data_IF_213291265927
#
_entry.id   IF_213291265927
#
_cell.length_a   1.000
_cell.length_b   1.000
_cell.length_c   1.000
_cell.angle_alpha   90.00
_cell.angle_beta   90.00
_cell.angle_gamma   90.00
#
_symmetry.space_group_name_H-M   'P 1'
#
loop_
_entity.id
_entity.type
_entity.pdbx_description
1 polymer ?
#
# COMPACT_ATOMS: atom_id res chain seq x y z
N UNK A 1 -5.73 -11.73 13.10
CA UNK A 1 -4.49 -11.61 12.16
C UNK A 1 -4.65 -10.76 10.80
N UNK A 2 -4.61 -9.94 10.63
CA UNK A 2 -4.76 -9.63 9.50
C UNK A 2 -4.17 -10.45 7.95
N UNK A 3 -4.82 -10.60 7.14
CA UNK A 3 -4.02 -11.85 5.84
C UNK A 3 -3.41 -10.33 4.83
N UNK A 4 -2.45 -10.45 5.29
CA UNK A 4 -1.56 -9.89 3.66
C UNK A 4 -1.37 -10.58 2.48
N UNK A 5 -1.59 -10.07 1.68
CA UNK A 5 -1.01 -10.81 0.49
C UNK A 5 -0.11 -11.24 0.02
N UNK A 6 0.38 -12.27 -0.57
CA UNK A 6 1.77 -12.06 -1.04
C UNK A 6 1.89 -11.56 -2.14
N UNK A 7 1.66 -10.87 -2.91
CA UNK A 7 2.19 -9.53 -3.79
C UNK A 7 1.33 -8.46 -3.11
N UNK A 8 1.45 -8.07 -1.89
CA UNK A 8 1.30 -7.01 -1.72
C UNK A 8 1.17 -5.81 -2.10
N UNK A 9 0.35 -5.20 -2.24
CA UNK A 9 0.34 -3.43 -3.04
C UNK A 9 1.62 -2.44 -1.87
N UNK A 10 2.15 -2.60 -0.95
CA UNK A 10 3.35 -1.82 0.14
C UNK A 10 4.09 -2.23 -0.58
N UNK A 11 4.43 -3.56 -1.26
CA UNK A 11 5.65 -3.97 -1.54
C UNK A 11 5.76 -3.97 -3.42
N UNK A 12 4.62 -3.37 -3.85
CA UNK A 12 4.63 -3.32 -5.32
C UNK A 12 5.72 -2.96 -6.33
N UNK A 13 6.62 -1.85 -5.27
CA UNK A 13 7.66 -1.31 -6.03
C UNK A 13 8.84 -2.54 -6.13
N UNK A 14 8.83 -3.64 -5.23
CA UNK A 14 9.97 -4.58 -4.85
C UNK A 14 9.46 -5.99 -6.13
N UNK A 15 8.24 -6.34 -6.05
CA UNK A 15 8.12 -7.50 -6.46
C UNK A 15 7.73 -7.27 -8.23
N UNK A 16 7.57 -6.32 -8.49
CA UNK A 16 7.44 -5.60 -9.97
C UNK A 16 9.02 -5.53 -10.86
N UNK A 17 9.78 -5.68 -9.64
CA UNK A 17 11.25 -5.64 -10.06
C UNK A 17 11.84 -6.85 -10.18
N UNK A 18 11.79 -7.61 -8.71
CA UNK A 18 11.80 -9.19 -8.28
C UNK A 18 10.87 -9.68 -8.16
N UNK A 19 10.01 -10.57 -8.46
CA UNK A 19 9.13 -10.90 -8.52
C UNK A 19 9.04 -12.11 -7.55
N UNK A 20 10.45 -12.35 -7.13
CA UNK A 20 10.76 -13.49 -5.78
C UNK A 20 10.79 -12.50 -4.83
N UNK A 21 10.99 -11.55 -4.72
CA UNK A 21 11.55 -10.69 -3.36
C UNK A 21 9.77 -10.82 -2.75
N UNK A 22 8.74 -11.73 -2.69
CA UNK A 22 7.65 -11.70 -1.73
C UNK A 22 8.42 -13.05 -0.90
N UNK A 23 8.72 -14.05 -1.63
CA UNK A 23 8.97 -15.49 -1.51
C UNK A 23 9.97 -15.50 -0.18
N UNK A 24 11.22 -14.64 -0.65
CA UNK A 24 12.48 -14.57 0.01
C UNK A 24 12.04 -13.56 1.23
N UNK A 25 11.07 -12.60 1.16
CA UNK A 25 10.63 -11.70 2.38
C UNK A 25 9.59 -12.53 3.72
N UNK A 26 9.03 -13.85 2.95
CA UNK A 26 9.00 -14.64 4.14
C UNK A 26 9.75 -15.43 5.07
N UNK A 27 11.28 -15.35 4.17
CA UNK A 27 11.77 -16.56 5.06
C UNK A 27 13.17 -15.87 6.07
N UNK A 28 12.74 -14.71 5.76
CA UNK A 28 13.23 -13.35 6.90
C UNK A 28 12.91 -13.33 8.27
N UNK A 29 13.38 -12.72 9.21
CA UNK A 29 12.96 -13.19 10.43
C UNK A 29 12.28 -11.60 10.85
N UNK A 30 10.93 -11.99 11.26
CA UNK A 30 10.46 -10.41 11.44
C UNK A 30 10.91 -9.62 12.25
N UNK A 31 11.25 -8.23 12.00
CA UNK A 31 11.71 -7.08 12.75
C UNK A 31 10.81 -6.73 13.22
N UNK A 32 10.65 -6.41 14.90
CA UNK A 32 9.59 -5.20 15.29
C UNK A 32 9.42 -4.21 14.52
N UNK A 33 8.45 -3.55 14.34
CA UNK A 33 7.85 -2.22 13.73
C UNK A 33 8.64 -1.21 14.21
N UNK A 34 9.15 0.15 13.51
CA UNK A 34 9.69 1.31 14.77
C UNK A 34 8.79 1.91 15.20
N UNK A 35 8.88 2.95 15.98
CA UNK A 35 8.24 3.95 17.04
C UNK A 35 7.28 4.83 15.47
N UNK A 36 8.16 4.94 14.29
CA UNK A 36 7.28 5.73 13.57
C UNK A 36 6.01 5.08 12.83
N UNK A 37 6.51 4.02 12.75
CA UNK A 37 5.33 2.78 11.64
C UNK A 37 4.45 2.42 12.75
N UNK A 38 4.75 2.22 14.16
CA UNK A 38 3.60 2.26 14.72
C UNK A 38 2.33 3.24 14.97
N UNK A 39 3.31 4.79 15.23
CA UNK A 39 2.58 5.70 15.19
C UNK A 39 1.22 6.03 13.85
N UNK A 40 1.80 5.84 12.67
CA UNK A 40 1.21 5.73 11.63
C UNK A 40 -0.05 4.55 11.73
N UNK A 41 0.45 3.82 12.21
CA UNK A 41 -0.84 2.75 12.33
C UNK A 41 -2.29 3.33 13.03
N UNK A 42 -1.43 3.90 13.61
CA UNK A 42 -2.70 4.33 15.02
C UNK A 42 -3.31 5.75 14.53
N UNK A 43 -2.85 6.58 13.38
CA UNK A 43 -3.18 7.54 12.73
C UNK A 43 -4.09 7.26 11.92
N UNK A 44 -3.72 6.10 11.14
CA UNK A 44 -5.02 5.37 10.08
C UNK A 44 -6.13 4.99 10.50
N UNK A 45 -5.77 4.33 11.80
CA UNK A 45 -7.17 3.95 12.75
C UNK A 45 -7.50 4.71 12.97
N UNK A 46 -7.16 6.38 13.56
CA UNK A 46 -8.46 7.12 14.09
C UNK A 46 -8.62 7.93 12.63
N UNK A 47 -8.18 7.88 11.62
CA UNK A 47 -8.63 8.72 10.11
C UNK A 47 -9.86 7.34 10.30
N UNK A 48 -10.20 6.66 9.70
CA UNK A 48 -10.42 5.34 9.56
C UNK A 48 -12.24 5.63 10.65
N UNK A 49 -11.76 5.58 11.88
CA UNK A 49 -12.49 5.77 13.01
C UNK A 49 -13.09 7.09 12.85
N UNK A 50 -12.77 8.04 12.59
CA UNK A 50 -13.40 9.45 12.61
C UNK A 50 -14.34 9.45 11.46
N UNK A 51 -13.48 9.18 9.82
CA UNK A 51 -14.80 8.82 9.39
C UNK A 51 -15.49 8.20 8.55
N UNK A 52 -15.85 6.77 9.24
CA UNK A 52 -16.78 6.18 9.72
C UNK A 52 -17.97 6.86 10.92
N UNK A 53 -17.50 7.06 11.69
CA UNK A 53 -18.32 7.84 12.42
C UNK A 53 -19.29 9.31 11.63
N UNK A 54 -18.57 10.03 10.74
CA UNK A 54 -19.07 11.11 10.19
C UNK A 54 -19.91 10.09 9.33
N UNK A 55 -19.52 9.47 8.45
CA UNK A 55 -20.26 8.55 7.47
C UNK A 55 -21.81 7.76 7.46
N UNK A 56 -21.54 7.29 9.20
CA UNK A 56 -22.57 7.33 10.10
C UNK A 56 -24.07 8.25 10.88
N UNK A 57 -23.21 9.34 10.57
CA UNK A 57 -24.16 10.33 10.75
C UNK A 57 -23.78 10.70 12.37
N UNK A 58 -22.54 10.40 13.25
CA UNK A 58 -21.84 10.45 14.54
C UNK A 58 -21.35 11.89 14.52
N UNK A 59 -22.31 12.51 15.18
CA UNK A 59 -21.54 14.31 15.36
C UNK A 59 -20.78 14.17 16.69
N UNK A 60 -20.32 13.32 17.47
CA UNK A 60 -19.82 13.06 18.96
C UNK A 60 -18.86 12.48 18.84
N UNK A 61 -18.10 12.39 17.62
CA UNK A 61 -16.82 11.69 17.67
C UNK A 61 -15.77 13.06 17.82
N UNK A 62 -15.17 12.73 18.98
CA UNK A 62 -14.17 13.77 19.19
C UNK A 62 -12.58 12.82 18.95
N UNK A 63 -11.79 12.91 18.44
CA UNK A 63 -10.55 12.20 17.76
C UNK A 63 -9.86 12.71 18.78
N UNK A 64 -9.15 11.74 19.13
CA UNK A 64 -7.56 11.58 20.40
C UNK A 64 -6.87 13.12 20.11
N UNK A 65 -6.32 13.78 21.27
CA UNK A 65 -5.19 14.76 20.92
C UNK A 65 -3.87 13.57 20.89
N UNK A 66 -3.46 14.19 19.46
CA UNK A 66 -2.13 13.22 19.59
C UNK A 66 -0.95 13.77 17.95
N UNK A 67 0.26 13.87 18.66
CA UNK A 67 0.89 14.16 17.22
C UNK A 67 0.74 13.32 15.77
N UNK A 68 0.72 14.19 15.23
CA UNK A 68 0.12 13.98 13.53
C UNK A 68 -1.75 14.37 13.42
N UNK A 69 -2.32 14.35 14.40
CA UNK A 69 -3.97 14.76 14.41
C UNK A 69 -4.15 15.49 13.09
N UNK A 70 -3.35 16.80 12.94
CA UNK A 70 -3.93 17.91 12.17
C UNK A 70 -3.76 17.08 10.63
N UNK A 71 -2.81 16.23 10.18
CA UNK A 71 -2.97 15.59 8.94
C UNK A 71 -4.14 14.54 8.66
N UNK A 72 -4.55 14.02 9.84
CA UNK A 72 -5.78 13.26 9.82
C UNK A 72 -6.98 14.16 9.71
N UNK A 73 -7.04 15.20 10.07
CA UNK A 73 -7.91 15.97 10.13
C UNK A 73 -8.37 16.10 8.51
N UNK A 74 -7.25 16.61 8.09
CA UNK A 74 -6.99 17.45 6.64
C UNK A 74 -7.31 15.93 5.08
N UNK A 75 -6.96 14.91 6.16
CA UNK A 75 -7.32 13.91 5.47
C UNK A 75 -8.94 13.17 5.27
N UNK A 76 -9.94 13.39 6.30
CA UNK A 76 -11.07 13.06 6.54
C UNK A 76 -12.17 14.50 6.11
N UNK A 77 -11.45 15.52 6.02
CA UNK A 77 -12.23 16.66 5.02
C UNK A 77 -12.30 16.77 3.72
N UNK A 78 -10.93 15.65 3.37
CA UNK A 78 -11.19 15.79 1.61
C UNK A 78 -12.10 14.62 1.51
N UNK A 79 -11.82 13.46 2.69
CA UNK A 79 -13.08 12.45 2.38
C UNK A 79 -14.69 13.11 2.39
N UNK A 80 -14.65 13.89 3.37
CA UNK A 80 -16.06 14.26 3.49
C UNK A 80 -16.37 15.51 2.10
N UNK A 81 -15.49 16.04 1.94
CA UNK A 81 -15.45 17.08 0.29
C UNK A 81 -15.76 16.27 -0.77
N UNK A 82 -15.45 15.00 -0.82
CA UNK A 82 -15.93 14.28 -1.88
C UNK A 82 -17.22 13.83 -1.87
N UNK A 83 -17.43 12.99 -0.46
CA UNK A 83 -18.91 12.79 -0.34
C UNK A 83 -19.90 13.57 -0.56
N UNK A 84 -19.90 14.90 -0.19
CA UNK A 84 -20.66 16.16 -0.23
C UNK A 84 -20.62 16.13 -1.92
N UNK A 85 -19.20 15.72 -2.83
CA UNK A 85 -19.38 15.91 -4.12
C UNK A 85 -20.60 14.68 -4.69
N UNK A 86 -20.69 14.03 -4.49
CA UNK A 86 -21.18 12.60 -4.50
C UNK A 86 -20.55 11.36 -4.61
N UNK A 87 -19.11 11.56 -4.63
CA UNK A 87 -18.41 10.41 -4.21
C UNK A 87 -19.24 9.82 -3.41
N UNK A 88 -18.76 8.37 -3.19
CA UNK A 88 -18.98 7.17 -1.80
C UNK A 88 -17.83 6.51 -1.99
N UNK A 89 -16.50 7.36 -0.54
CA UNK A 89 -15.68 7.24 0.13
C UNK A 89 -16.16 5.48 0.63
N UNK A 90 -15.03 4.34 -0.29
CA UNK A 90 -15.15 3.32 0.56
C UNK A 90 -13.82 3.40 1.21
N UNK A 91 -13.65 2.82 2.94
CA UNK A 91 -12.37 3.14 3.31
C UNK A 91 -11.74 1.98 3.71
N UNK A 92 -10.68 1.44 4.06
CA UNK A 92 -9.93 -0.17 4.69
C UNK A 92 -10.57 -0.92 4.22
N UNK A 93 -11.34 -1.04 2.71
CA UNK A 93 -11.48 -2.58 1.96
C UNK A 93 -10.62 -3.14 1.75
N UNK A 94 -10.55 -4.28 1.18
CA UNK A 94 -9.71 -5.30 0.32
C UNK A 94 -9.66 -4.91 -0.74
N UNK A 95 -8.81 -4.88 -1.76
CA UNK A 95 -9.08 -5.29 -2.91
C UNK A 95 -8.19 -6.23 -3.86
N UNK A 96 -8.34 -7.30 -4.51
CA UNK A 96 -7.34 -8.24 -5.28
C UNK A 96 -8.35 -9.63 -5.29
N UNK A 97 -7.28 -10.32 -5.31
CA UNK A 97 -7.38 -12.10 -5.01
C UNK A 97 -8.07 -12.39 -3.92
N UNK A 98 -9.48 -12.80 -3.81
CA UNK A 98 -10.00 -13.58 -2.71
C UNK A 98 -9.07 -14.44 -1.79
N UNK A 99 -8.09 -15.10 -2.90
CA UNK A 99 -7.10 -16.09 -2.00
C UNK A 99 -6.41 -15.57 -1.01
N UNK A 100 -6.14 -13.85 -1.42
CA UNK A 100 -4.96 -13.52 -1.06
C UNK A 100 -3.67 -13.38 -1.57
N UNK A 101 -3.38 -13.96 -2.52
CA UNK A 101 -2.24 -14.05 -3.77
C UNK A 101 -1.91 -12.54 -4.64
N UNK A 102 -2.60 -11.80 -3.94
CA UNK A 102 -2.21 -10.66 -4.82
C UNK A 102 -3.57 -9.63 -4.24
N UNK A 103 -2.69 -8.52 -3.90
CA UNK A 103 -4.20 -7.74 -3.22
C UNK A 103 -3.49 -6.34 -2.31
N UNK A 104 -4.48 -5.69 -1.98
CA UNK A 104 -4.00 -4.90 -0.62
C UNK A 104 -5.00 -4.00 -0.25
N UNK A 105 -5.37 -2.90 1.07
CA UNK A 105 -5.81 -2.10 1.61
C UNK A 105 -6.19 -1.20 0.95
N UNK A 106 -6.58 -0.16 0.33
CA UNK A 106 -6.22 1.43 0.26
C UNK A 106 -6.78 2.12 1.46
N UNK A 107 -6.38 3.10 1.72
CA UNK A 107 -7.20 3.45 2.86
C UNK A 107 -8.52 4.81 2.32
N UNK A 108 -8.18 4.77 0.86
CA UNK A 108 -10.02 5.24 0.67
C UNK A 108 -9.72 4.89 -1.11
N UNK A 109 -11.04 4.22 -1.48
CA UNK A 109 -11.52 4.00 -3.03
C UNK A 109 -12.86 4.82 -3.03
N UNK A 110 -12.81 5.44 -4.19
CA UNK A 110 -13.87 5.97 -5.18
C UNK A 110 -14.11 5.27 -6.35
N UNK A 111 -15.57 5.84 -7.10
CA UNK A 111 -15.42 5.24 -8.46
C UNK A 111 -14.13 5.04 -9.42
N UNK A 112 -13.68 6.35 -9.07
CA UNK A 112 -12.61 6.67 -10.12
C UNK A 112 -10.96 6.93 -9.66
N UNK A 113 -10.95 7.04 -8.33
CA UNK A 113 -9.77 6.88 -7.13
C UNK A 113 -9.48 6.36 -6.19
N UNK A 114 -8.09 6.29 -6.37
CA UNK A 114 -7.53 5.11 -4.99
C UNK A 114 -6.40 6.56 -4.38
N UNK A 115 -7.11 6.31 -3.25
CA UNK A 115 -6.41 7.62 -2.16
C UNK A 115 -5.48 6.88 -0.76
N UNK A 116 -4.43 7.25 -0.94
CA UNK A 116 -3.46 6.84 0.37
C UNK A 116 -2.74 7.80 1.18
N UNK A 117 -3.13 7.86 2.39
CA UNK A 117 -2.87 8.64 3.76
C UNK A 117 -1.26 8.22 3.68
N UNK A 118 -0.55 9.28 3.82
CA UNK A 118 0.62 9.01 4.65
C UNK A 118 1.03 10.21 5.83
N UNK A 119 1.44 9.70 6.78
CA UNK A 119 2.18 9.93 7.66
C UNK A 119 3.60 10.43 8.17
N UNK A 120 3.95 9.67 7.29
CA UNK A 120 5.68 10.61 7.15
C UNK A 120 6.11 11.70 6.79
N UNK A 121 7.27 12.34 7.23
CA UNK A 121 7.59 13.78 6.76
C UNK A 121 8.28 13.53 5.32
N UNK A 122 8.73 12.53 5.56
CA UNK A 122 9.27 12.17 3.20
C UNK A 122 8.12 12.19 2.59
N UNK A 123 8.25 13.34 1.69
CA UNK A 123 7.00 13.24 0.90
C UNK A 123 7.17 11.75 -0.51
N UNK A 124 5.89 11.55 -0.38
CA UNK A 124 5.51 10.63 -1.34
C UNK A 124 4.64 11.06 -2.54
N UNK A 125 5.22 10.77 -3.99
CA UNK A 125 4.34 11.38 -5.04
C UNK A 125 3.58 10.32 -5.36
N UNK A 126 2.46 10.99 -5.99
CA UNK A 126 1.67 9.92 -6.81
C UNK A 126 2.07 9.58 -8.02
N UNK A 127 2.73 10.45 -8.79
CA UNK A 127 3.18 10.08 -10.16
C UNK A 127 4.68 8.79 -10.27
N UNK A 128 3.88 7.68 -10.53
CA UNK A 128 4.84 6.36 -10.86
C UNK A 128 4.93 5.84 -9.15
N UNK A 129 3.42 5.57 -8.47
CA UNK A 129 3.64 5.25 -7.24
C UNK A 129 2.60 4.27 -7.93
N UNK A 130 3.80 2.85 -7.78
CA UNK A 130 3.43 1.57 -8.09
C UNK A 130 2.81 1.01 -7.33
N UNK A 131 2.49 1.31 -6.12
CA UNK A 131 0.88 1.22 -4.62
C UNK A 131 0.13 1.34 -4.89
N UNK A 132 -0.39 3.04 -5.46
CA UNK A 132 -1.48 3.12 -5.95
C UNK A 132 -1.92 2.46 -6.89
N UNK A 133 -0.72 2.23 -8.03
CA UNK A 133 -1.01 2.07 -10.08
C UNK A 133 -1.61 0.33 -9.26
N UNK A 134 -1.17 -0.80 -8.66
CA UNK A 134 -1.50 -1.98 -8.45
C UNK A 134 -3.24 -2.08 -7.49
N UNK A 135 -2.87 -0.63 -6.66
CA UNK A 135 -4.16 -0.50 -5.89
C UNK A 135 -5.57 -0.53 -6.85
N UNK A 136 -5.15 0.24 -7.82
CA UNK A 136 -6.08 0.77 -8.90
C UNK A 136 -6.32 -0.64 -10.29
N UNK A 137 -5.41 -1.02 -10.33
CA UNK A 137 -5.34 -2.36 -11.11
C UNK A 137 -5.94 -3.53 -10.45
N UNK A 138 -5.95 -3.71 -9.09
CA UNK A 138 -6.52 -4.66 -7.99
C UNK A 138 -8.70 -4.64 -8.11
N UNK A 139 -8.27 -2.92 -8.15
CA UNK A 139 -9.99 -2.76 -7.77
C UNK A 139 -10.31 -2.46 -9.83
N UNK A 140 -10.15 -3.43 -10.58
CA UNK A 140 -10.37 -3.47 -11.86
C UNK A 140 -10.44 -2.10 -12.24
N UNK A 141 -9.93 -0.75 -11.86
CA UNK A 141 -10.14 0.56 -12.10
C UNK A 141 -8.73 0.89 -13.83
N UNK A 142 -9.80 1.67 -14.79
CA UNK A 142 -9.03 2.33 -15.74
C UNK A 142 -8.92 3.55 -15.72
N UNK A 143 -7.93 4.49 -15.67
CA UNK A 143 -7.48 5.81 -16.07
C UNK A 143 -7.87 6.73 -14.66
N UNK A 144 -7.28 5.72 -13.42
CA UNK A 144 -7.82 6.19 -12.21
C UNK A 144 -6.88 7.24 -11.65
N UNK A 145 -7.61 8.31 -10.87
CA UNK A 145 -6.82 9.44 -10.39
C UNK A 145 -6.37 8.64 -8.99
N UNK A 146 -4.87 8.92 -8.56
CA UNK A 146 -4.13 8.12 -8.03
C UNK A 146 -3.54 9.22 -6.87
N UNK A 147 -4.45 9.09 -6.00
CA UNK A 147 -4.13 10.46 -4.51
C UNK A 147 -2.88 10.27 -3.41
N UNK A 148 -2.13 10.69 -3.35
CA UNK A 148 -1.57 10.81 -1.70
C UNK A 148 -1.81 12.26 -1.17
N UNK A 149 -2.26 11.70 0.08
CA UNK A 149 -2.67 12.67 1.12
C UNK A 149 -1.48 12.73 2.08
N UNK A 150 -0.84 13.92 2.49
CA UNK A 150 0.22 14.06 3.09
C UNK A 150 0.90 15.65 3.40
N UNK A 151 0.74 15.69 5.22
CA UNK A 151 1.46 17.27 5.23
C UNK A 151 0.55 18.12 4.79
N UNK A 152 -1.48 18.03 5.07
CA UNK A 152 -1.81 18.72 4.83
C UNK A 152 -1.85 19.18 2.95
N UNK A 153 -1.45 18.59 2.30
CA UNK A 153 -1.29 18.13 0.87
C UNK A 153 -2.40 16.86 0.25
N UNK A 154 -2.36 17.63 -1.38
CA UNK A 154 -3.18 16.67 -2.12
C UNK A 154 -2.50 16.69 -3.31
N UNK A 155 -1.56 15.23 -3.46
CA UNK A 155 -1.21 14.98 -4.40
C UNK A 155 -1.45 14.07 -5.41
N UNK A 156 -1.81 14.00 -6.97
CA UNK A 156 -2.35 13.59 -7.45
C UNK A 156 -2.17 13.53 -8.85
N UNK A 157 -2.22 12.35 -9.57
CA UNK A 157 -1.77 11.75 -11.12
C UNK A 157 -3.14 10.71 -11.62
N UNK A 158 -2.56 9.90 -12.65
CA UNK A 158 -3.52 9.37 -13.58
C UNK A 158 -2.55 7.86 -13.94
N UNK A 159 -3.15 7.30 -13.23
CA UNK A 159 -3.22 5.84 -13.54
C UNK A 159 -2.53 5.75 -14.94
N UNK A 160 -1.16 4.69 -14.94
CA UNK A 160 -0.33 5.16 -16.27
C UNK A 160 -0.60 3.49 -16.73
N UNK A 161 0.33 2.33 -15.54
CA UNK A 161 0.27 1.72 -15.96
C UNK A 161 -0.73 0.58 -16.01
N UNK A 162 -1.09 -0.19 -17.48
CA UNK A 162 -2.06 -1.06 -17.81
C UNK A 162 -2.35 -2.08 -17.08
N UNK A 163 -1.40 -2.83 -16.10
CA UNK A 163 -1.92 -4.12 -15.33
C UNK A 163 -0.79 -4.76 -15.44
N UNK A 164 -0.28 -5.36 -17.08
CA UNK A 164 0.43 -6.07 -17.74
C UNK A 164 1.63 -6.21 -17.05
N UNK A 165 2.52 -4.85 -16.32
CA UNK A 165 3.74 -5.38 -15.31
C UNK A 165 3.11 -6.05 -14.56
N UNK A 166 2.23 -5.66 -13.74
CA UNK A 166 1.34 -6.36 -12.13
C UNK A 166 1.37 -7.98 -12.90
N UNK A 167 0.79 -8.21 -13.99
CA UNK A 167 0.18 -9.82 -13.71
C UNK A 167 1.77 -10.67 -14.65
N UNK A 168 2.38 -9.93 -14.95
CA UNK A 168 3.68 -10.43 -15.59
C UNK A 168 4.36 -11.05 -14.39
N UNK A 169 4.46 -10.09 -13.30
CA UNK A 169 5.34 -10.29 -11.92
C UNK A 169 4.67 -11.22 -11.34
N UNK A 170 3.52 -11.11 -11.06
CA UNK A 170 2.69 -12.39 -10.34
C UNK A 170 2.66 -13.53 -11.56
N UNK A 171 2.65 -13.63 -11.98
CA UNK A 171 2.96 -15.23 -12.98
C UNK A 171 4.46 -15.41 -12.56
N UNK A 172 5.02 -14.48 -12.94
CA UNK A 172 6.58 -14.89 -12.71
C UNK A 172 6.95 -15.46 -11.35
N UNK A 173 6.53 -15.05 -10.38
CA UNK A 173 6.93 -14.95 -8.96
C UNK A 173 6.28 -16.23 -8.40
N UNK A 174 5.09 -16.90 -8.87
CA UNK A 174 3.97 -18.08 -8.70
C UNK A 174 4.95 -18.96 -9.30
N UNK A 175 5.95 -18.77 -9.80
CA UNK A 175 6.54 -20.28 -10.25
C UNK A 175 7.52 -20.70 -9.19
N UNK A 176 7.64 -21.98 -9.56
CA UNK A 176 9.22 -22.52 -8.75
C UNK A 176 10.49 -21.96 -8.73
N UNK A 177 10.61 -21.57 -9.70
CA UNK A 177 12.10 -21.31 -9.67
C UNK A 177 12.32 -19.65 -10.49
N UNK A 178 11.90 -19.00 -9.90
CA UNK A 178 11.68 -17.32 -10.67
C UNK A 178 13.25 -17.13 -10.37
N UNK A 179 13.46 -15.88 -11.22
CA UNK A 179 14.92 -15.22 -11.35
C UNK A 179 14.56 -14.16 -10.23
N UNK A 180 16.05 -14.34 -9.65
CA UNK A 180 16.45 -13.00 -8.56
C UNK A 180 17.25 -11.89 -9.35
N UNK A 181 16.70 -10.97 -9.17
CA UNK A 181 17.47 -9.41 -9.62
C UNK A 181 18.00 -9.02 -8.36
N UNK A 182 19.27 -9.13 -8.72
CA UNK A 182 19.77 -8.03 -8.02
C UNK A 182 20.53 -6.49 -8.19
N UNK A 183 20.07 -5.80 -7.15
CA UNK A 183 20.29 -4.29 -7.24
C UNK A 183 19.98 -3.40 -6.38
N UNK A 184 19.60 -2.18 -6.50
CA UNK A 184 19.69 -0.83 -5.69
C UNK A 184 18.39 -1.30 -4.54
N UNK A 185 17.22 -1.87 -5.69
CA UNK A 185 16.29 -2.02 -4.77
C UNK A 185 16.54 -3.30 -3.51
N UNK A 186 16.98 -3.97 -3.76
CA UNK A 186 17.26 -5.17 -2.55
C UNK A 186 18.01 -4.25 -1.19
N UNK A 187 18.34 -2.99 -1.08
CA UNK A 187 18.55 -2.33 0.66
C UNK A 187 17.23 -2.16 0.97
N UNK A 188 15.98 -2.16 0.69
CA UNK A 188 14.45 -1.68 1.02
C UNK A 188 14.11 -3.58 0.82
N UNK A 189 14.53 -4.49 0.77
CA UNK A 189 14.02 -5.61 0.44
C UNK A 189 14.12 -6.56 1.87
N UNK A 190 13.15 -6.78 3.02
CA UNK A 190 13.17 -7.82 4.42
C UNK A 190 14.23 -8.76 3.99
N UNK A 191 13.81 -9.58 2.67
CA UNK A 191 14.80 -10.66 2.60
C UNK A 191 16.43 -10.58 2.13
N UNK A 192 16.79 -9.58 1.80
CA UNK A 192 17.93 -9.05 1.60
C UNK A 192 19.06 -10.39 2.57
N UNK A 193 19.24 -10.18 4.00
CA UNK A 193 19.59 -10.85 4.67
C UNK A 193 20.12 -12.42 4.45
N UNK A 194 18.58 -12.94 3.70
CA UNK A 194 18.46 -14.29 3.46
C UNK A 194 18.88 -15.06 1.84
N UNK A 195 18.50 -13.91 1.02
CA UNK A 195 18.83 -13.93 -0.36
C UNK A 195 20.06 -14.23 -1.20
N UNK A 196 19.69 -15.38 -1.59
CA UNK A 196 21.16 -16.00 -2.66
C UNK A 196 21.84 -14.87 -3.26
N UNK A 197 21.25 -14.00 -4.27
CA UNK A 197 21.64 -13.30 -5.24
C UNK A 197 22.13 -12.07 -4.55
N UNK A 198 22.14 -11.78 -3.25
CA UNK A 198 22.45 -10.92 -2.64
C UNK A 198 23.76 -11.34 -1.52
N UNK A 199 23.76 -12.37 -0.87
CA UNK A 199 24.45 -12.61 0.05
C UNK A 199 25.33 -13.78 -0.60
N UNK A 200 25.24 -14.25 -1.98
CA UNK A 200 26.43 -15.14 -2.30
C UNK A 200 26.48 -16.55 -1.87
N UNK A 201 25.79 -16.51 -0.98
CA UNK A 201 25.79 -18.23 -0.35
C UNK A 201 24.95 -19.22 -1.26
N UNK A 202 25.59 -20.26 -1.67
CA UNK A 202 24.64 -21.47 -2.27
C UNK A 202 22.89 -21.05 -1.24
N UNK A 203 22.07 -21.47 -2.07
CA UNK A 203 20.95 -21.70 -1.75
C UNK A 203 20.41 -23.18 -1.02
N UNK A 204 20.33 -23.19 0.30
CA UNK A 204 20.06 -24.20 0.99
C UNK A 204 18.80 -24.81 0.81
N UNK A 205 17.89 -24.11 -0.03
CA UNK A 205 16.86 -24.91 -0.37
C UNK A 205 16.76 -25.10 -1.86
N UNK A 206 17.78 -25.17 -2.71
CA UNK A 206 17.86 -25.18 -4.11
C UNK A 206 16.84 -24.06 -5.13
N UNK A 207 16.44 -22.87 -4.26
CA UNK A 207 16.13 -21.97 -4.95
C UNK A 207 16.82 -21.58 -6.15
#
# INVERSE_FOLDING_TARGET
MSKHALFSASSAHLWTWCPWSPIISKLAEDKPSGTAAKRGTKLHAVAHEWYTAYASGSEDYEPPIMEGISGVRFYVEYLVKEEQAGQRPIVETYVGDPFYTYGGTPDALMLREVVDFKTGEVLVPASGNMQLEFLAYCADMRNAKLTIIQNGRVLSDVQKEGGGIFQDAITIGSTEKPKLVKGPKCQKCKGRSVCPAWTGKEDPNGF
#
